data_IF_396268621116
#
_entry.id   IF_396268621116
#
_cell.length_a   1.000
_cell.length_b   1.000
_cell.length_c   1.000
_cell.angle_alpha   90.00
_cell.angle_beta   90.00
_cell.angle_gamma   90.00
#
_symmetry.space_group_name_H-M   'P 1'
#
loop_
_entity.id
_entity.type
_entity.pdbx_description
1 polymer ?
#
# COMPACT_ATOMS: atom_id res chain seq x y z
N UNK A 1 -37.40 0.21 -26.65
CA UNK A 1 -36.53 -0.88 -25.15
C UNK A 1 -35.92 -0.04 -24.56
N UNK A 2 -36.47 -0.05 -23.34
CA UNK A 2 -35.98 0.92 -22.33
C UNK A 2 -34.93 0.04 -21.63
N UNK A 3 -33.98 0.61 -21.95
CA UNK A 3 -32.55 -0.16 -20.89
C UNK A 3 -32.58 0.08 -19.45
N UNK A 4 -32.47 -1.38 -18.89
CA UNK A 4 -32.83 -0.79 -17.59
C UNK A 4 -31.31 -0.11 -17.10
N UNK A 5 -31.30 0.35 -15.83
CA UNK A 5 -30.12 0.37 -15.37
C UNK A 5 -28.94 -0.20 -15.20
N UNK A 6 -29.21 -1.57 -15.09
CA UNK A 6 -28.82 -2.74 -15.07
C UNK A 6 -27.92 -3.25 -16.55
N UNK A 7 -28.82 -3.21 -17.43
CA UNK A 7 -27.93 -3.17 -18.77
C UNK A 7 -26.67 -2.06 -19.07
N UNK A 8 -26.96 -0.96 -18.49
CA UNK A 8 -26.22 -0.29 -18.57
C UNK A 8 -24.90 -0.23 -17.59
N UNK A 9 -24.94 -1.11 -16.27
CA UNK A 9 -24.28 -1.93 -15.42
C UNK A 9 -23.55 -2.35 -15.99
N UNK A 10 -23.98 -3.95 -16.58
CA UNK A 10 -23.38 -4.62 -17.32
C UNK A 10 -22.44 -4.21 -18.40
N UNK A 11 -22.85 -2.97 -18.90
CA UNK A 11 -21.26 -2.29 -20.31
C UNK A 11 -21.05 -1.53 -19.53
N UNK A 12 -20.85 -1.37 -17.96
CA UNK A 12 -19.66 -0.19 -18.05
C UNK A 12 -18.24 -1.28 -17.99
N UNK A 13 -17.64 -0.46 -19.45
CA UNK A 13 -16.73 -0.90 -19.89
C UNK A 13 -15.56 -2.44 -19.15
N UNK A 14 -15.40 -3.41 -20.32
CA UNK A 14 -14.22 -4.44 -19.07
C UNK A 14 -13.13 -3.33 -19.11
N UNK A 15 -12.59 -3.58 -17.64
CA UNK A 15 -11.76 -2.68 -17.25
C UNK A 15 -10.50 -2.52 -18.00
N UNK A 16 -10.56 -3.94 -19.03
CA UNK A 16 -9.27 -3.86 -20.12
C UNK A 16 -9.35 -2.98 -21.49
N UNK A 17 -10.26 -2.32 -20.95
CA UNK A 17 -10.32 -1.10 -22.13
C UNK A 17 -8.89 -0.60 -21.97
N UNK A 18 -7.50 -1.24 -22.20
CA UNK A 18 -6.83 -0.58 -23.17
C UNK A 18 -5.66 0.59 -22.28
N UNK A 19 -6.20 1.46 -21.58
CA UNK A 19 -5.64 2.94 -20.89
C UNK A 19 -4.45 2.59 -20.05
N UNK A 20 -4.42 0.95 -19.05
CA UNK A 20 -3.64 0.48 -17.96
C UNK A 20 -3.84 1.75 -16.98
N UNK A 21 -3.61 1.54 -15.28
CA UNK A 21 -3.85 2.22 -14.34
C UNK A 21 -3.41 3.26 -14.50
N UNK A 22 -4.12 4.22 -13.66
CA UNK A 22 -3.63 5.25 -13.61
C UNK A 22 -2.66 5.80 -12.68
N UNK A 23 -1.85 6.84 -12.64
CA UNK A 23 -0.23 6.30 -12.06
C UNK A 23 -0.64 7.31 -11.11
N UNK A 24 -1.22 8.72 -10.92
CA UNK A 24 -1.43 9.73 -10.22
C UNK A 24 -2.21 8.93 -8.40
N UNK A 25 -2.46 7.99 -8.35
CA UNK A 25 -2.54 7.42 -6.76
C UNK A 25 -1.24 6.91 -6.34
N UNK A 26 -0.82 6.39 -7.07
CA UNK A 26 0.89 5.84 -6.70
C UNK A 26 1.94 7.26 -6.62
N UNK A 27 1.97 8.09 -7.20
CA UNK A 27 2.67 9.49 -6.77
C UNK A 27 2.12 9.74 -5.67
N UNK A 28 0.97 10.15 -5.93
CA UNK A 28 0.30 10.69 -4.20
C UNK A 28 0.44 10.00 -3.36
N UNK A 29 0.32 8.83 -3.10
CA UNK A 29 0.93 8.23 -2.21
C UNK A 29 2.37 8.05 -1.69
N UNK A 30 3.22 8.07 -2.39
CA UNK A 30 4.27 8.17 -2.02
C UNK A 30 4.96 9.69 -1.85
N UNK A 31 4.62 10.48 -2.31
CA UNK A 31 4.66 12.24 -1.93
C UNK A 31 3.65 12.17 -0.32
N UNK A 32 3.02 11.22 -0.34
CA UNK A 32 2.32 11.38 1.23
C UNK A 32 3.00 11.07 2.26
N UNK A 33 3.95 9.91 1.85
CA UNK A 33 4.94 8.95 2.65
C UNK A 33 6.50 9.96 2.71
N UNK A 34 6.91 11.04 1.82
CA UNK A 34 7.79 11.52 1.74
C UNK A 34 7.56 12.82 3.21
N UNK A 35 5.86 13.20 3.00
CA UNK A 35 5.74 14.78 3.42
C UNK A 35 5.50 14.06 5.17
N UNK A 36 5.84 12.68 5.65
CA UNK A 36 5.25 11.84 6.61
C UNK A 36 6.21 11.65 7.33
N UNK A 37 7.45 11.76 6.47
CA UNK A 37 8.51 11.46 7.02
C UNK A 37 9.47 12.88 6.96
N UNK A 38 9.40 13.82 6.73
CA UNK A 38 9.42 15.15 6.99
C UNK A 38 9.51 15.92 7.88
N UNK A 39 7.98 15.23 8.19
CA UNK A 39 7.52 15.75 9.47
C UNK A 39 7.83 15.52 10.42
N UNK A 40 8.71 13.97 10.51
CA UNK A 40 9.10 13.53 11.62
C UNK A 40 9.89 14.29 12.90
N UNK A 41 9.69 14.11 13.96
CA UNK A 41 10.68 14.31 14.60
C UNK A 41 12.39 14.29 14.86
N UNK A 42 13.03 14.70 14.97
CA UNK A 42 14.49 14.37 14.59
C UNK A 42 15.13 13.94 15.05
N UNK A 43 15.16 13.00 16.45
CA UNK A 43 14.99 11.94 17.43
C UNK A 43 14.29 10.68 16.75
N UNK A 44 14.08 10.65 15.55
CA UNK A 44 13.51 9.32 15.02
C UNK A 44 14.19 9.24 13.31
N UNK A 45 14.82 10.40 12.92
CA UNK A 45 15.56 10.12 11.75
C UNK A 45 16.89 9.67 11.45
N UNK A 46 16.71 8.08 10.60
CA UNK A 46 17.92 7.74 10.21
C UNK A 46 19.08 8.32 9.37
N UNK A 47 18.88 9.55 8.99
CA UNK A 47 19.36 10.19 8.18
C UNK A 47 19.22 12.13 8.06
N UNK A 48 19.98 12.98 8.17
CA UNK A 48 19.67 14.32 7.57
C UNK A 48 18.12 14.20 6.49
N UNK A 49 17.51 14.94 7.46
CA UNK A 49 15.55 15.20 7.63
C UNK A 49 15.63 15.21 5.51
N UNK A 50 16.55 15.79 5.01
CA UNK A 50 16.27 16.05 3.05
C UNK A 50 16.82 14.93 2.42
N UNK A 51 17.98 14.01 3.77
CA UNK A 51 19.03 13.20 2.61
C UNK A 51 17.46 11.99 1.86
N UNK A 52 16.86 11.21 2.55
CA UNK A 52 15.96 10.21 2.11
C UNK A 52 15.28 10.78 1.56
N UNK A 53 14.31 11.91 1.84
CA UNK A 53 13.82 12.51 0.60
C UNK A 53 13.82 12.95 -0.67
N UNK A 54 15.12 13.33 -0.63
CA UNK A 54 16.05 13.56 -2.18
C UNK A 54 16.40 12.21 -2.32
N UNK A 55 16.53 11.52 -2.22
CA UNK A 55 16.71 10.00 -3.17
C UNK A 55 15.67 9.54 -3.37
N UNK A 56 14.28 9.35 -2.43
CA UNK A 56 13.18 9.07 -3.03
C UNK A 56 12.47 10.16 -4.14
N UNK A 57 12.55 11.12 -4.37
CA UNK A 57 12.52 12.12 -5.36
C UNK A 57 12.87 12.08 -6.56
N UNK A 58 14.67 11.84 -6.41
CA UNK A 58 15.23 11.61 -7.55
C UNK A 58 14.80 9.95 -8.27
N UNK A 59 14.86 8.91 -7.78
CA UNK A 59 14.12 7.44 -7.61
C UNK A 59 12.31 7.75 -8.28
N UNK A 60 11.90 9.08 -8.25
CA UNK A 60 9.93 8.79 -8.08
C UNK A 60 10.37 9.51 -9.90
N UNK A 61 11.49 10.25 -9.78
CA UNK A 61 11.52 11.46 -11.17
C UNK A 61 11.49 10.08 -12.59
N UNK A 62 11.85 8.98 -12.68
CA UNK A 62 12.32 8.28 -13.73
C UNK A 62 11.35 7.52 -13.61
N UNK A 63 11.18 6.86 -12.63
CA UNK A 63 9.57 6.24 -12.58
C UNK A 63 8.63 7.16 -13.26
N UNK A 64 8.63 8.04 -12.73
CA UNK A 64 7.07 8.63 -13.28
C UNK A 64 7.44 8.93 -15.14
N UNK A 65 8.67 9.51 -15.30
CA UNK A 65 9.11 9.75 -16.61
C UNK A 65 8.33 8.80 -17.75
N UNK A 66 8.92 7.26 -17.03
CA UNK A 66 8.32 6.14 -17.87
C UNK A 66 7.10 5.94 -18.26
N UNK A 67 6.23 6.21 -17.54
CA UNK A 67 4.67 6.04 -17.37
C UNK A 67 4.10 7.26 -16.47
N UNK A 68 4.03 8.64 -17.20
CA UNK A 68 3.51 9.72 -16.86
C UNK A 68 1.97 9.88 -16.53
N UNK A 69 1.11 9.41 -17.35
CA UNK A 69 -0.11 9.06 -16.52
C UNK A 69 -1.04 7.65 -16.45
N UNK A 70 -0.41 6.67 -17.38
CA UNK A 70 -0.92 5.26 -16.98
C UNK A 70 0.25 4.24 -17.59
N UNK A 71 0.01 3.64 -16.51
CA UNK A 71 0.75 2.58 -16.55
C UNK A 71 0.88 1.44 -17.69
N UNK A 72 1.49 1.57 -19.03
CA UNK A 72 1.54 0.93 -19.68
C UNK A 72 2.78 -0.30 -20.34
N UNK A 73 4.04 0.28 -19.91
CA UNK A 73 5.33 0.23 -20.23
C UNK A 73 5.74 -0.40 -18.95
N UNK A 74 6.05 -1.61 -18.87
CA UNK A 74 7.06 -2.58 -18.33
C UNK A 74 8.20 -2.33 -18.66
N UNK A 75 9.60 -1.73 -18.26
CA UNK A 75 11.01 -2.27 -18.28
C UNK A 75 11.65 -2.61 -17.30
N UNK A 76 13.21 -3.34 -17.40
CA UNK A 76 13.25 -3.66 -16.10
C UNK A 76 13.88 -2.81 -15.31
N UNK A 77 14.38 -1.40 -15.96
CA UNK A 77 14.84 -0.74 -15.19
C UNK A 77 13.66 -0.05 -14.45
N UNK A 78 12.32 0.17 -14.85
CA UNK A 78 11.13 0.81 -14.46
C UNK A 78 10.68 -0.34 -12.88
N UNK A 79 10.77 -1.50 -13.29
CA UNK A 79 10.90 -2.84 -12.41
C UNK A 79 11.25 -3.02 -10.99
N UNK A 80 13.30 -2.28 -11.59
CA UNK A 80 13.82 -2.11 -10.20
C UNK A 80 13.91 -1.03 -9.33
N UNK A 81 13.75 0.19 -10.36
CA UNK A 81 13.37 1.68 -9.55
C UNK A 81 12.33 1.52 -8.67
N UNK A 82 11.19 0.99 -9.10
CA UNK A 82 9.85 1.33 -8.52
C UNK A 82 9.98 0.34 -7.15
N UNK A 83 10.68 -0.90 -6.85
CA UNK A 83 10.52 -1.93 -5.64
C UNK A 83 11.99 -1.72 -5.21
N UNK A 84 13.03 -0.89 -5.74
CA UNK A 84 13.73 0.34 -4.45
C UNK A 84 13.50 1.58 -4.17
N UNK A 85 12.75 2.11 -4.84
CA UNK A 85 12.14 3.22 -4.03
C UNK A 85 10.48 2.96 -2.72
N UNK A 86 10.04 1.62 -3.02
CA UNK A 86 9.49 1.09 -2.03
C UNK A 86 10.17 0.61 -0.84
N UNK A 87 11.25 -0.13 -1.17
CA UNK A 87 12.24 -1.03 -0.35
C UNK A 87 12.93 0.45 0.41
N UNK A 88 13.28 1.19 -0.13
CA UNK A 88 14.09 2.71 0.72
C UNK A 88 13.09 3.36 2.26
N UNK A 89 11.62 3.47 1.12
CA UNK A 89 10.63 4.05 2.54
C UNK A 89 10.47 2.59 3.45
N UNK A 90 10.31 1.74 2.54
CA UNK A 90 10.08 0.65 3.85
C UNK A 90 11.37 0.72 5.13
N UNK A 91 12.54 0.35 4.40
CA UNK A 91 13.41 0.44 5.74
C UNK A 91 13.87 1.44 6.60
N UNK A 92 13.34 2.87 5.78
CA UNK A 92 13.08 4.14 6.53
C UNK A 92 12.43 4.01 7.57
N UNK A 93 11.20 3.38 7.64
CA UNK A 93 10.13 3.93 8.23
C UNK A 93 9.90 2.35 9.48
N UNK A 94 10.45 1.68 8.99
CA UNK A 94 10.74 0.27 9.95
C UNK A 94 11.75 0.72 10.84
N UNK A 95 13.20 1.76 10.69
CA UNK A 95 14.15 2.50 11.64
C UNK A 95 13.68 3.37 12.31
N UNK A 96 12.43 3.87 11.77
CA UNK A 96 11.93 5.22 12.74
C UNK A 96 10.60 4.57 13.99
N UNK A 97 10.43 3.63 13.08
CA UNK A 97 9.64 2.21 14.52
C UNK A 97 10.41 2.07 15.34
N UNK A 98 11.63 1.77 14.61
CA UNK A 98 12.61 1.34 16.23
C UNK A 98 13.23 1.89 16.91
N UNK A 99 13.55 3.42 16.65
CA UNK A 99 13.69 4.57 17.44
C UNK A 99 12.58 5.38 18.09
N UNK A 100 11.46 5.22 17.57
CA UNK A 100 9.99 5.61 18.36
C UNK A 100 9.83 4.47 19.79
N UNK A 101 10.19 3.32 18.90
CA UNK A 101 10.33 1.74 20.15
C UNK A 101 11.33 2.47 21.40
N UNK A 102 12.40 2.67 21.08
CA UNK A 102 13.41 2.90 21.93
C UNK A 102 13.01 4.29 22.72
N UNK A 103 12.73 5.19 22.08
CA UNK A 103 12.51 6.43 22.76
C UNK A 103 11.40 6.17 23.83
N UNK A 104 10.02 5.29 23.28
CA UNK A 104 9.31 5.25 24.45
C UNK A 104 9.34 3.87 25.72
N UNK A 105 10.70 3.26 25.79
CA UNK A 105 11.46 2.40 26.36
C UNK A 105 12.42 2.85 27.01
N UNK A 106 13.09 3.85 26.54
CA UNK A 106 14.59 4.03 27.53
C UNK A 106 14.58 5.79 28.36
N UNK A 107 13.44 6.54 26.81
CA UNK A 107 14.12 7.75 27.27
C UNK A 107 12.98 8.54 28.30
N UNK A 108 13.52 8.88 28.78
CA UNK A 108 12.56 10.39 30.02
C UNK A 108 11.86 11.20 28.99
N UNK A 109 10.42 10.63 28.59
CA UNK A 109 10.38 11.75 27.76
C UNK A 109 9.30 12.55 27.60
N UNK A 110 9.91 13.83 27.65
CA UNK A 110 9.32 15.27 27.98
C UNK A 110 8.23 15.74 27.65
N UNK A 111 7.94 15.41 26.17
CA UNK A 111 6.79 15.82 25.41
C UNK A 111 6.34 15.04 24.67
N UNK A 112 5.01 13.98 25.43
CA UNK A 112 3.98 13.28 24.86
C UNK A 112 3.35 12.99 23.64
N UNK A 113 3.19 14.44 23.39
CA UNK A 113 2.55 15.09 21.82
C UNK A 113 3.28 14.66 21.05
N UNK A 114 4.59 15.74 21.07
CA UNK A 114 5.22 14.94 19.29
C UNK A 114 4.99 13.11 19.59
N UNK A 115 5.37 13.02 20.59
CA UNK A 115 5.61 10.94 19.94
C UNK A 115 4.18 10.55 20.02
N UNK A 116 2.84 10.83 20.26
CA UNK A 116 1.34 10.39 19.70
C UNK A 116 2.02 10.50 17.95
N UNK A 117 2.02 12.46 17.79
CA UNK A 117 1.97 12.57 16.42
C UNK A 117 3.11 11.95 15.55
N UNK A 118 4.27 10.95 15.93
CA UNK A 118 5.21 10.25 15.26
C UNK A 118 4.62 9.15 15.31
N UNK A 119 3.88 8.56 15.95
CA UNK A 119 3.68 6.90 16.22
C UNK A 119 2.53 7.14 15.11
N UNK A 120 1.53 8.40 15.18
CA UNK A 120 0.11 8.32 13.83
C UNK A 120 1.55 8.81 12.61
N UNK A 121 2.55 8.92 12.18
CA UNK A 121 2.53 9.22 11.12
C UNK A 121 3.97 8.16 10.81
N UNK A 122 4.48 7.27 11.28
CA UNK A 122 5.08 6.33 11.37
C UNK A 122 4.18 5.25 11.17
N UNK A 123 2.80 5.05 11.70
CA UNK A 123 1.54 4.15 11.35
C UNK A 123 0.89 4.21 9.89
N UNK A 124 1.14 5.46 9.63
CA UNK A 124 0.32 5.74 8.17
C UNK A 124 1.68 5.77 7.26
N UNK A 125 2.66 5.73 7.39
CA UNK A 125 3.13 5.79 6.32
C UNK A 125 3.85 4.04 6.35
N UNK A 126 3.72 3.50 7.87
CA UNK A 126 3.70 1.50 7.12
C UNK A 126 2.38 1.20 5.92
N UNK A 127 0.88 1.76 6.42
CA UNK A 127 -0.19 1.42 5.41
C UNK A 127 0.24 1.83 3.90
N UNK A 128 0.64 2.68 4.28
CA UNK A 128 1.17 3.76 2.43
C UNK A 128 2.35 2.29 1.80
N UNK A 129 3.18 2.16 2.64
CA UNK A 129 4.80 1.59 2.20
C UNK A 129 4.23 0.39 2.14
N UNK A 130 3.40 -0.53 2.52
CA UNK A 130 3.36 -2.17 2.51
C UNK A 130 1.83 -2.10 1.29
N UNK A 131 1.07 -1.21 1.09
CA UNK A 131 0.20 -0.93 0.35
C UNK A 131 0.54 -1.09 -1.15
N UNK A 132 1.64 -0.43 -1.20
CA UNK A 132 2.46 0.04 -2.32
C UNK A 132 3.74 -1.19 -2.42
N UNK A 133 3.98 -1.77 -1.06
CA UNK A 133 5.05 -3.15 -1.49
C UNK A 133 4.08 -4.33 -1.93
N UNK A 134 2.52 -4.55 -1.92
CA UNK A 134 1.76 -5.42 -2.36
C UNK A 134 1.11 -4.96 -3.36
N UNK A 135 0.85 -3.91 -3.92
CA UNK A 135 0.37 -3.33 -5.37
C UNK A 135 2.00 -3.64 -6.37
N UNK A 136 3.10 -2.98 -5.98
CA UNK A 136 4.17 -4.09 -7.19
C UNK A 136 4.37 -5.06 -6.96
N UNK A 137 4.19 -6.30 -5.97
CA UNK A 137 4.66 -7.41 -6.00
C UNK A 137 3.28 -8.48 -6.36
N UNK A 138 2.29 -7.73 -6.73
CA UNK A 138 1.02 -8.87 -6.82
C UNK A 138 1.10 -9.16 -8.44
N UNK A 139 0.93 -10.41 -9.02
CA UNK A 139 0.80 -10.91 -10.11
C UNK A 139 1.89 -9.91 -11.26
N UNK A 140 3.21 -10.00 -10.39
CA UNK A 140 4.11 -9.19 -11.21
C UNK A 140 4.37 -8.26 -11.29
N UNK A 141 3.31 -6.76 -11.10
CA UNK A 141 3.37 -5.46 -11.10
C UNK A 141 2.07 -4.90 -11.82
N UNK A 142 2.15 -3.75 -11.88
CA UNK A 142 0.86 -2.91 -12.12
C UNK A 142 0.40 -2.78 -13.67
N UNK A 143 1.34 -2.94 -14.17
CA UNK A 143 1.62 -2.82 -15.81
C UNK A 143 0.95 -4.11 -16.54
N UNK A 144 1.49 -5.45 -15.77
CA UNK A 144 1.25 -6.68 -16.30
C UNK A 144 -0.18 -7.03 -15.67
N UNK A 145 -0.85 -6.25 -14.81
CA UNK A 145 -2.04 -6.68 -14.14
C UNK A 145 -3.12 -6.23 -15.10
N UNK A 146 -2.60 -5.26 -15.75
CA UNK A 146 -3.42 -4.69 -17.03
C UNK A 146 -3.34 -4.73 -18.46
N UNK A 147 -2.13 -5.01 -18.43
CA UNK A 147 -1.59 -5.22 -19.91
C UNK A 147 -1.76 -6.42 -20.48
N UNK A 148 -1.80 -7.74 -19.53
CA UNK A 148 -1.69 -8.85 -20.12
C UNK A 148 -2.78 -9.77 -20.29
N UNK A 149 -3.39 -10.40 -20.77
CA UNK A 149 -4.53 -11.22 -21.04
C UNK A 149 -4.58 -11.51 -19.58
N UNK A 150 -5.70 -12.38 -18.75
CA UNK A 150 -6.25 -12.95 -17.90
C UNK A 150 -5.26 -14.47 -17.66
N UNK A 151 -5.74 -15.07 -19.07
CA UNK A 151 -5.11 -16.48 -19.28
C UNK A 151 -3.37 -16.39 -18.73
N UNK A 152 -2.40 -14.89 -19.06
CA UNK A 152 -1.48 -14.96 -18.75
C UNK A 152 -0.77 -14.40 -18.23
N UNK A 153 -2.16 -14.02 -17.12
CA UNK A 153 -1.07 -12.99 -16.13
C UNK A 153 -0.24 -14.19 -14.67
N UNK A 154 0.43 -14.20 -14.47
CA UNK A 154 1.31 -14.26 -13.51
C UNK A 154 0.40 -14.97 -11.73
N UNK A 155 0.91 -16.05 -11.51
CA UNK A 155 0.29 -16.43 -10.11
C UNK A 155 -0.03 -15.38 -9.30
N UNK A 156 -1.09 -15.08 -8.25
CA UNK A 156 -1.50 -14.23 -7.36
C UNK A 156 -1.01 -14.32 -6.55
N UNK A 157 -0.07 -13.37 -5.66
CA UNK A 157 -0.04 -13.43 -4.20
C UNK A 157 -1.26 -12.76 -3.47
N UNK A 158 -1.91 -12.36 -3.74
CA UNK A 158 -3.56 -12.32 -2.69
C UNK A 158 -4.65 -12.25 -3.75
N UNK A 159 -5.60 -13.36 -3.10
CA UNK A 159 -6.81 -13.77 -3.64
C UNK A 159 -7.83 -12.71 -2.87
N UNK A 160 -8.34 -11.94 -3.82
CA UNK A 160 -9.29 -11.13 -3.36
C UNK A 160 -11.31 -11.41 -3.67
N UNK A 161 -11.82 -11.21 -2.65
CA UNK A 161 -13.31 -11.52 -2.78
C UNK A 161 -14.16 -11.48 -4.11
N UNK A 162 -13.53 -10.62 -5.27
CA UNK A 162 -14.15 -10.47 -6.72
C UNK A 162 -13.51 -11.83 -7.48
N UNK A 163 -12.74 -12.03 -7.31
CA UNK A 163 -12.08 -13.74 -7.15
C UNK A 163 -13.03 -14.83 -7.02
N UNK A 164 -13.44 -14.83 -5.90
CA UNK A 164 -14.91 -16.06 -5.80
C UNK A 164 -15.96 -15.57 -5.93
N UNK A 165 -16.25 -14.35 -6.08
CA UNK A 165 -17.94 -13.90 -6.62
C UNK A 165 -18.81 -14.66 -7.51
N UNK A 166 -18.27 -15.41 -8.55
CA UNK A 166 -18.66 -16.01 -9.86
C UNK A 166 -20.25 -16.26 -9.36
N UNK A 167 -19.96 -17.30 -7.96
CA UNK A 167 -21.79 -18.04 -7.91
C UNK A 167 -22.53 -17.60 -6.53
N UNK A 168 -22.34 -16.25 -6.61
CA UNK A 168 -22.92 -15.66 -5.76
C UNK A 168 -24.33 -14.64 -6.22
N UNK A 169 -25.44 -14.22 -5.64
CA UNK A 169 -26.45 -12.97 -5.96
C UNK A 169 -25.93 -12.29 -7.20
N UNK A 170 -26.83 -12.06 -8.04
CA UNK A 170 -26.69 -11.45 -9.58
C UNK A 170 -26.05 -10.39 -9.56
N UNK A 171 -26.19 -9.16 -8.02
CA UNK A 171 -25.48 -8.04 -8.22
C UNK A 171 -24.19 -8.12 -7.66
N UNK A 172 -23.59 -9.09 -6.68
CA UNK A 172 -22.18 -9.30 -6.49
C UNK A 172 -21.53 -9.86 -7.81
N UNK A 173 -22.44 -10.87 -8.03
CA UNK A 173 -21.22 -11.91 -9.61
C UNK A 173 -21.16 -10.82 -10.50
N UNK A 174 -22.17 -10.15 -11.05
CA UNK A 174 -21.96 -8.76 -12.12
C UNK A 174 -20.46 -8.39 -11.56
N UNK A 175 -20.04 -7.99 -10.43
CA UNK A 175 -18.77 -7.49 -10.36
C UNK A 175 -17.38 -8.76 -9.64
N UNK A 176 -17.23 -10.03 -10.54
CA UNK A 176 -16.65 -10.75 -10.37
C UNK A 176 -15.53 -10.32 -11.67
N UNK A 177 -14.35 -10.96 -10.67
CA UNK A 177 -13.53 -10.97 -11.90
C UNK A 177 -13.45 -11.80 -13.18
N UNK A 178 -14.55 -12.78 -13.10
CA UNK A 178 -14.63 -14.00 -14.00
C UNK A 178 -15.60 -12.75 -14.90
N UNK A 179 -16.82 -12.42 -14.45
CA UNK A 179 -17.61 -11.69 -15.77
C UNK A 179 -17.27 -9.82 -15.85
N UNK A 180 -16.60 -9.12 -15.35
CA UNK A 180 -16.02 -7.98 -15.41
C UNK A 180 -14.68 -7.70 -15.38
N UNK A 181 -13.83 -8.62 -15.57
CA UNK A 181 -13.00 -8.68 -15.75
C UNK A 181 -11.91 -8.00 -14.83
N UNK A 182 -13.02 -7.86 -13.01
CA UNK A 182 -11.79 -6.82 -12.23
C UNK A 182 -10.58 -6.97 -12.08
N UNK A 183 -9.67 -6.20 -11.59
CA UNK A 183 -8.17 -6.36 -11.32
C UNK A 183 -8.28 -5.14 -10.34
N UNK A 184 -7.68 -5.86 -9.23
CA UNK A 184 -7.23 -4.90 -8.04
C UNK A 184 -6.58 -3.64 -8.76
N UNK A 185 -6.73 -2.08 -8.11
CA UNK A 185 -5.99 -0.99 -8.22
C UNK A 185 -5.01 -0.99 -6.71
N UNK A 186 -4.16 0.02 -6.87
CA UNK A 186 -3.46 0.76 -5.64
C UNK A 186 -4.91 0.73 -4.68
N UNK A 187 -5.67 1.24 -5.04
CA UNK A 187 -6.54 1.44 -3.72
C UNK A 187 -7.27 0.34 -3.06
N UNK A 188 -7.15 -0.93 -3.66
CA UNK A 188 -7.34 -2.24 -2.83
C UNK A 188 -6.60 -2.69 -2.51
N UNK A 189 -4.83 -2.44 -2.84
CA UNK A 189 -3.93 -2.52 -1.70
C UNK A 189 -3.73 -1.75 -0.37
N UNK A 190 -4.17 -0.56 -0.70
CA UNK A 190 -4.00 0.39 0.25
C UNK A 190 -5.45 0.23 1.37
N UNK A 191 -6.06 -0.32 1.10
CA UNK A 191 -7.34 -1.01 1.75
C UNK A 191 -6.81 -2.48 2.42
N UNK A 192 -6.07 -3.47 1.62
CA UNK A 192 -5.43 -4.88 2.09
C UNK A 192 -4.40 -4.35 3.14
N UNK A 193 -4.05 -3.23 3.00
CA UNK A 193 -2.58 -2.65 3.70
C UNK A 193 -2.88 -2.52 5.16
N UNK A 194 -4.30 -1.11 5.38
CA UNK A 194 -5.02 -0.63 6.22
C UNK A 194 -5.65 -2.07 7.29
N UNK A 195 -6.36 -2.87 6.24
CA UNK A 195 -6.76 -3.93 7.44
C UNK A 195 -6.15 -4.83 8.03
N UNK A 196 -5.28 -5.21 7.38
CA UNK A 196 -3.59 -6.02 7.75
C UNK A 196 -3.14 -5.09 9.09
N UNK A 197 -2.92 -4.42 9.30
CA UNK A 197 -2.63 -3.17 9.75
C UNK A 197 -3.55 -2.98 10.90
N UNK A 198 -4.44 -2.74 11.35
CA UNK A 198 -5.71 -2.70 11.74
C UNK A 198 -6.36 -3.92 12.49
N UNK A 199 -6.14 -4.96 12.20
CA UNK A 199 -6.63 -6.70 12.41
C UNK A 199 -8.18 -6.42 12.97
N UNK A 200 -9.10 -5.30 13.02
CA UNK A 200 -10.29 -5.51 13.23
C UNK A 200 -11.19 -5.18 12.10
N UNK A 201 -10.90 -5.79 10.90
CA UNK A 201 -11.72 -5.23 9.27
C UNK A 201 -12.01 -6.98 9.19
N UNK A 202 -13.26 -7.20 8.63
CA UNK A 202 -13.26 -8.30 8.13
C UNK A 202 -11.93 -8.65 6.87
N UNK A 203 -11.32 -9.50 7.33
CA UNK A 203 -10.30 -10.09 6.34
C UNK A 203 -10.70 -10.66 5.10
N UNK A 204 -11.32 -9.91 4.05
CA UNK A 204 -11.40 -10.17 2.89
C UNK A 204 -10.64 -10.56 1.73
N UNK A 205 -9.16 -10.28 2.21
CA UNK A 205 -8.32 -10.98 0.84
C UNK A 205 -6.82 -11.55 1.52
N UNK A 206 -6.78 -12.71 0.74
CA UNK A 206 -6.20 -13.94 1.49
C UNK A 206 -4.75 -14.11 0.86
N UNK A 207 -3.63 -13.90 1.67
CA UNK A 207 -1.74 -14.31 1.24
C UNK A 207 -2.20 -15.10 0.88
N UNK A 208 -1.69 -15.64 -0.54
CA UNK A 208 -1.59 -17.10 -1.18
C UNK A 208 -0.27 -17.59 -1.17
N UNK A 209 1.42 -16.48 -1.33
CA UNK A 209 2.19 -16.77 -1.71
C UNK A 209 3.31 -16.93 -0.23
N UNK A 210 4.21 -17.48 -0.06
CA UNK A 210 5.46 -17.01 1.24
C UNK A 210 5.56 -15.94 1.25
N UNK A 211 6.13 -15.12 0.50
CA UNK A 211 6.20 -13.56 0.38
C UNK A 211 5.36 -12.62 0.45
N UNK A 212 3.80 -12.89 0.36
CA UNK A 212 2.97 -12.13 0.88
C UNK A 212 2.94 -12.14 2.33
N UNK A 213 2.45 -13.31 2.62
CA UNK A 213 2.64 -14.00 4.16
C UNK A 213 3.50 -13.33 5.19
N UNK A 214 5.02 -13.36 5.04
CA UNK A 214 5.57 -12.55 5.36
C UNK A 214 5.78 -10.83 5.19
N UNK A 215 5.25 -10.07 4.32
CA UNK A 215 5.28 -9.40 4.15
C UNK A 215 4.39 -8.34 5.38
N UNK A 216 2.79 -9.10 5.16
CA UNK A 216 1.75 -9.08 5.95
C UNK A 216 2.23 -9.35 7.59
N UNK A 217 3.00 -9.89 7.88
CA UNK A 217 3.60 -10.61 8.90
C UNK A 217 3.84 -9.26 9.33
N UNK A 218 5.40 -8.82 8.73
CA UNK A 218 6.02 -8.00 9.35
C UNK A 218 5.10 -6.25 9.63
N UNK A 219 4.25 -6.34 8.67
CA UNK A 219 3.32 -5.12 8.60
C UNK A 219 2.75 -5.37 9.96
N UNK A 220 1.78 -6.46 10.48
CA UNK A 220 1.13 -6.68 11.27
C UNK A 220 1.92 -6.28 13.02
N UNK A 221 2.62 -7.20 12.43
CA UNK A 221 3.97 -6.64 13.91
C UNK A 221 3.91 -5.31 14.29
N UNK A 222 4.47 -4.83 13.20
CA UNK A 222 4.74 -3.26 12.89
C UNK A 222 3.59 -2.42 13.56
N UNK A 223 2.62 -2.54 13.12
CA UNK A 223 1.59 -2.07 13.58
C UNK A 223 0.96 -2.20 15.12
N UNK A 224 1.14 -3.60 15.17
CA UNK A 224 0.76 -3.88 17.04
C UNK A 224 1.75 -3.24 17.82
N UNK A 225 3.00 -3.06 17.18
CA UNK A 225 3.93 -2.39 18.01
C UNK A 225 3.64 -1.13 18.50
N UNK A 226 3.43 -0.71 17.32
CA UNK A 226 2.86 1.08 17.39
C UNK A 226 1.72 1.47 18.38
N UNK A 227 0.83 0.33 18.09
CA UNK A 227 -0.39 0.88 18.57
C UNK A 227 -0.38 0.49 20.26
N UNK A 228 0.51 -0.95 20.86
CA UNK A 228 0.53 -1.19 21.93
C UNK A 228 1.52 0.24 22.84
N UNK A 229 2.41 0.59 22.23
CA UNK A 229 3.23 1.57 22.92
C UNK A 229 2.77 2.79 23.02
N UNK A 230 1.92 3.57 22.21
CA UNK A 230 0.87 4.46 21.56
C UNK A 230 0.11 3.81 23.01
N UNK A 231 -0.75 3.25 23.03
CA UNK A 231 -1.73 3.26 24.45
C UNK A 231 -1.01 2.83 25.90
N UNK A 232 0.32 2.48 25.69
CA UNK A 232 0.75 2.59 27.26
C UNK A 232 1.76 3.49 27.35
N UNK A 233 1.67 4.37 26.63
CA UNK A 233 1.94 6.11 26.87
C UNK A 233 0.83 6.67 27.34
N UNK A 234 -0.21 6.29 26.42
CA UNK A 234 -1.31 7.54 26.74
C UNK A 234 -2.32 7.08 28.07
N UNK A 235 -2.11 5.86 28.64
CA UNK A 235 -2.18 5.61 30.25
C UNK A 235 -1.07 6.48 31.01
N UNK A 236 0.71 6.11 30.81
CA UNK A 236 1.30 6.53 31.56
C UNK A 236 1.44 8.03 31.78
N UNK A 237 0.87 9.01 30.86
CA UNK A 237 0.72 10.84 30.99
C UNK A 237 -0.76 10.98 31.82
N UNK A 238 -1.33 9.67 32.06
CA UNK A 238 -2.76 9.80 32.88
C UNK A 238 -2.77 9.54 34.80
N UNK A 239 -1.67 8.98 34.82
CA UNK A 239 -1.10 8.66 36.18
C UNK A 239 0.12 9.05 36.51
#
# INVERSE_FOLDING_TARGET
MVRTGRDEARLRHPRHERRGEARLPAVVATLVAICLYLLLPQQLLVAPRYVLPALELVLLIPVVAINPRRLTRQTRAFRVLSLALVLIIAVSNLSALGFLIHQLVYASVKDGRSLLLAALQVWLTNIIVFGLAFWELDRGGPVLRTQLPRDELPLADFRFSQDENEGTVEEVADGSSSRSDWVPTLVDYLYVSLTNSTAFSPTDTMPLSSRAKLLMSVESVSALLTSLLVIARAVSILH
#
